data_IF_831853008651
#
_entry.id   IF_831853008651
#
_cell.length_a   1.000
_cell.length_b   1.000
_cell.length_c   1.000
_cell.angle_alpha   90.00
_cell.angle_beta   90.00
_cell.angle_gamma   90.00
#
_symmetry.space_group_name_H-M   'P 1'
#
loop_
_entity.id
_entity.type
_entity.pdbx_description
1 polymer ?
#
# COMPACT_ATOMS: atom_id res chain seq x y z
N UNK A 1 -10.85 32.10 29.96
CA UNK A 1 -11.21 30.35 29.80
C UNK A 1 -11.07 30.01 28.63
N UNK A 2 -9.53 29.46 28.31
CA UNK A 2 -9.12 29.11 27.20
C UNK A 2 -9.08 27.72 27.11
N UNK A 3 -9.88 27.04 26.08
CA UNK A 3 -9.83 25.88 25.68
C UNK A 3 -9.06 25.18 24.76
N UNK A 4 -7.46 25.11 24.51
CA UNK A 4 -6.86 24.57 23.68
C UNK A 4 -7.09 23.26 23.61
N UNK A 5 -7.67 23.15 22.03
CA UNK A 5 -8.04 21.75 21.29
C UNK A 5 -6.52 21.15 21.02
N UNK A 6 -5.67 19.91 21.45
CA UNK A 6 -4.54 19.41 21.08
C UNK A 6 -4.92 18.71 19.61
N UNK A 7 -4.95 19.13 19.17
CA UNK A 7 -4.43 17.86 17.42
C UNK A 7 -3.55 16.90 17.71
N UNK A 8 -3.36 16.04 18.11
CA UNK A 8 -1.88 14.98 18.49
C UNK A 8 -2.03 14.11 17.30
N UNK A 9 -1.81 14.78 15.90
CA UNK A 9 -1.44 14.20 15.12
C UNK A 9 -0.09 13.40 15.37
N UNK A 10 -0.39 11.86 14.86
CA UNK A 10 1.04 11.04 15.39
C UNK A 10 2.33 11.82 14.15
N UNK A 11 1.52 11.57 12.95
CA UNK A 11 2.66 12.02 11.85
C UNK A 11 3.37 13.36 11.53
N UNK A 12 2.55 14.21 12.70
CA UNK A 12 3.47 15.22 13.14
C UNK A 12 4.61 16.08 13.46
N UNK A 13 4.65 14.77 15.01
CA UNK A 13 6.04 13.89 15.04
C UNK A 13 7.03 13.64 14.75
N UNK A 14 6.71 12.99 14.10
CA UNK A 14 7.19 12.52 13.18
C UNK A 14 8.51 13.32 12.23
N UNK A 15 7.61 14.07 11.46
CA UNK A 15 8.03 15.33 10.75
C UNK A 15 9.09 16.22 11.26
N UNK A 16 9.17 16.33 12.44
CA UNK A 16 9.55 17.27 13.26
C UNK A 16 11.27 16.61 13.85
N UNK A 17 11.45 15.42 13.49
CA UNK A 17 12.55 13.76 14.23
C UNK A 17 13.74 14.27 12.83
N UNK A 18 13.50 14.64 11.45
CA UNK A 18 13.24 14.36 10.39
C UNK A 18 14.36 15.77 9.78
N UNK A 19 15.17 16.49 10.60
CA UNK A 19 16.26 17.68 10.12
C UNK A 19 17.12 16.84 9.94
N UNK A 20 17.88 16.68 8.51
CA UNK A 20 19.18 16.38 8.12
C UNK A 20 20.63 17.15 8.12
N UNK A 21 21.08 16.18 9.55
CA UNK A 21 22.26 16.85 9.95
C UNK A 21 23.53 16.43 9.11
N UNK A 22 24.35 17.85 7.81
CA UNK A 22 24.91 17.17 6.73
C UNK A 22 26.01 16.16 7.56
N UNK A 23 26.32 15.54 6.47
CA UNK A 23 27.58 14.20 6.51
C UNK A 23 28.42 14.64 5.35
N UNK A 24 29.78 15.04 5.87
CA UNK A 24 30.50 14.76 4.84
C UNK A 24 30.69 14.00 4.19
N UNK A 25 31.50 14.06 2.51
CA UNK A 25 31.63 12.59 1.81
C UNK A 25 33.10 12.71 1.63
N UNK A 26 33.38 11.87 2.12
CA UNK A 26 35.28 10.64 1.87
C UNK A 26 34.75 9.90 0.50
N UNK A 27 35.22 10.43 -0.83
CA UNK A 27 35.44 9.66 -1.68
C UNK A 27 36.27 8.42 -1.87
N UNK A 28 35.82 7.43 -2.00
CA UNK A 28 36.43 6.26 -2.03
C UNK A 28 36.28 5.21 -3.42
N UNK A 29 36.75 4.91 -4.59
CA UNK A 29 36.82 4.46 -5.60
C UNK A 29 36.43 3.15 -5.48
N UNK A 30 35.01 2.43 -5.67
CA UNK A 30 35.29 0.71 -5.52
C UNK A 30 34.68 0.49 -6.86
N UNK A 31 35.32 -0.48 -7.43
CA UNK A 31 35.23 -1.16 -8.66
C UNK A 31 34.12 -2.22 -8.70
N UNK A 32 33.45 -2.00 -9.56
CA UNK A 32 31.75 -2.92 -9.87
C UNK A 32 32.23 -4.34 -10.48
N UNK A 33 32.36 -5.14 -10.00
CA UNK A 33 32.11 -6.51 -10.49
C UNK A 33 31.06 -7.35 -11.17
N UNK A 34 30.73 -6.94 -12.43
CA UNK A 34 29.12 -7.54 -12.84
C UNK A 34 29.15 -8.92 -13.11
N UNK A 35 28.52 -9.71 -12.08
CA UNK A 35 28.29 -11.01 -12.10
C UNK A 35 27.23 -11.17 -12.85
N UNK A 36 26.73 -11.57 -14.44
CA UNK A 36 25.83 -11.96 -15.04
C UNK A 36 25.25 -13.21 -14.60
N UNK A 37 24.19 -13.73 -14.22
CA UNK A 37 23.53 -14.53 -14.02
C UNK A 37 22.81 -15.37 -14.93
N UNK A 38 22.17 -16.51 -15.29
CA UNK A 38 21.55 -16.95 -16.24
C UNK A 38 19.72 -16.71 -16.38
N UNK A 39 19.47 -16.26 -17.06
CA UNK A 39 17.68 -16.05 -17.02
C UNK A 39 17.15 -17.49 -16.98
N UNK A 40 16.48 -18.14 -15.78
CA UNK A 40 16.02 -19.12 -15.82
C UNK A 40 14.33 -18.59 -16.35
N UNK A 41 14.11 -19.37 -17.39
CA UNK A 41 12.87 -19.15 -18.18
C UNK A 41 11.60 -19.23 -17.39
N UNK A 42 11.15 -18.08 -17.54
CA UNK A 42 9.57 -17.27 -17.36
C UNK A 42 8.56 -18.79 -17.66
N UNK A 43 8.32 -18.66 -16.65
CA UNK A 43 6.95 -19.96 -16.15
C UNK A 43 5.76 -19.25 -16.77
N UNK A 44 4.75 -18.86 -17.84
CA UNK A 44 3.55 -18.35 -18.40
C UNK A 44 2.52 -18.57 -17.22
N UNK A 45 2.60 -17.19 -16.49
CA UNK A 45 1.03 -17.12 -15.58
C UNK A 45 0.28 -18.52 -16.19
N UNK A 46 -0.29 -18.77 -15.64
CA UNK A 46 -1.51 -19.42 -15.72
C UNK A 46 -2.64 -18.22 -16.19
N UNK A 47 -4.10 -18.52 -16.95
CA UNK A 47 -4.61 -17.51 -17.45
C UNK A 47 -5.50 -17.13 -16.66
N UNK A 48 -5.87 -15.96 -16.30
CA UNK A 48 -6.77 -15.83 -14.79
C UNK A 48 -7.84 -15.67 -15.06
N UNK A 49 -8.60 -16.88 -14.41
CA UNK A 49 -10.28 -16.75 -14.86
C UNK A 49 -10.80 -15.36 -14.92
N UNK A 50 -11.70 -15.80 -15.59
CA UNK A 50 -12.27 -13.97 -16.05
C UNK A 50 -12.79 -14.26 -14.93
N UNK A 51 -12.94 -13.17 -13.69
CA UNK A 51 -13.86 -12.92 -13.05
C UNK A 51 -14.49 -11.78 -13.27
N UNK A 52 -16.11 -11.67 -13.04
CA UNK A 52 -17.21 -10.76 -13.59
C UNK A 52 -16.55 -9.38 -13.11
N UNK A 53 -16.39 -8.86 -14.32
CA UNK A 53 -16.33 -7.86 -14.96
C UNK A 53 -17.44 -6.71 -14.69
N UNK A 54 -18.03 -5.71 -13.36
CA UNK A 54 -18.63 -5.28 -13.04
C UNK A 54 -18.50 -3.70 -13.44
N UNK A 55 -19.21 -2.65 -14.24
CA UNK A 55 -18.95 -1.31 -14.40
C UNK A 55 -18.76 -0.78 -13.13
N UNK A 56 -17.20 0.01 -13.05
CA UNK A 56 -17.35 1.19 -11.51
C UNK A 56 -17.32 2.33 -11.82
N UNK A 57 -18.47 3.15 -11.30
CA UNK A 57 -18.56 4.03 -10.73
C UNK A 57 -17.62 4.80 -10.06
N UNK A 58 -16.93 5.97 -9.73
CA UNK A 58 -16.75 6.72 -8.94
C UNK A 58 -16.85 7.62 -8.14
N UNK A 59 -18.40 8.16 -8.96
CA UNK A 59 -19.19 9.11 -8.88
C UNK A 59 -20.09 8.55 -7.62
N UNK A 60 -20.35 7.63 -7.52
CA UNK A 60 -21.14 6.83 -6.18
C UNK A 60 -20.15 6.14 -5.83
N UNK A 61 -19.29 6.06 -5.63
CA UNK A 61 -18.12 5.12 -4.48
C UNK A 61 -18.13 5.80 -3.39
N UNK A 62 -18.56 5.08 -2.21
CA UNK A 62 -18.19 5.45 -0.98
C UNK A 62 -16.51 5.99 -0.60
N UNK A 63 -15.69 5.27 -1.09
CA UNK A 63 -14.02 5.57 -0.69
C UNK A 63 -13.81 6.35 -1.66
N UNK A 64 -14.74 7.54 -2.79
CA UNK A 64 -14.35 8.44 -3.68
C UNK A 64 -13.42 9.30 -2.84
N UNK A 65 -13.67 9.77 -1.64
CA UNK A 65 -12.14 10.82 -0.68
C UNK A 65 -11.29 10.46 -0.71
N UNK A 66 -11.06 9.35 -0.54
CA UNK A 66 -9.88 8.63 -0.38
C UNK A 66 -8.43 8.23 -1.51
N UNK A 67 -9.75 7.67 -2.40
CA UNK A 67 -9.00 7.20 -3.78
C UNK A 67 -8.39 8.12 -5.07
N UNK A 68 -8.15 7.58 -5.94
CA UNK A 68 -7.76 8.29 -7.35
C UNK A 68 -8.23 9.58 -7.32
N UNK A 69 -9.90 9.65 -7.53
CA UNK A 69 -10.40 10.58 -7.68
C UNK A 69 -10.68 11.95 -6.66
N UNK A 70 -9.66 11.85 -5.34
CA UNK A 70 -9.64 12.62 -4.66
C UNK A 70 -9.02 14.05 -5.45
N UNK A 71 -9.66 15.23 -5.21
CA UNK A 71 -9.35 16.59 -5.60
C UNK A 71 -9.35 17.09 -7.06
N UNK A 72 -10.48 15.93 -8.05
CA UNK A 72 -10.93 15.97 -9.06
C UNK A 72 -11.97 16.76 -9.23
N UNK A 73 -12.67 17.82 -10.11
CA UNK A 73 -13.52 18.59 -10.29
C UNK A 73 -14.80 17.81 -10.20
N UNK A 74 -15.94 18.30 -10.38
CA UNK A 74 -17.32 17.66 -10.87
C UNK A 74 -17.03 17.19 -12.57
N UNK A 75 -16.23 18.02 -13.41
CA UNK A 75 -15.95 17.95 -14.82
C UNK A 75 -14.92 16.99 -15.28
N UNK A 76 -13.72 17.09 -14.48
CA UNK A 76 -12.99 15.79 -14.04
C UNK A 76 -13.25 14.56 -14.24
N UNK A 77 -13.74 14.55 -13.04
CA UNK A 77 -14.48 12.83 -12.70
C UNK A 77 -14.68 11.98 -13.84
N UNK A 78 -15.94 12.49 -14.69
CA UNK A 78 -16.06 11.51 -15.89
C UNK A 78 -14.95 11.19 -17.05
N UNK A 79 -14.05 12.14 -16.92
CA UNK A 79 -12.71 11.33 -17.80
C UNK A 79 -12.03 10.30 -17.16
N UNK A 80 -11.76 10.86 -15.94
CA UNK A 80 -11.46 9.45 -15.06
C UNK A 80 -12.36 8.08 -14.80
N UNK A 81 -13.96 8.59 -15.24
CA UNK A 81 -14.50 7.99 -14.90
C UNK A 81 -14.61 6.52 -15.95
N UNK A 82 -14.10 7.46 -17.54
CA UNK A 82 -14.05 6.43 -18.34
C UNK A 82 -12.56 5.72 -18.83
N UNK A 83 -11.62 5.90 -17.97
CA UNK A 83 -10.52 4.67 -17.79
C UNK A 83 -10.91 4.39 -17.23
N UNK A 84 -11.83 3.96 -15.95
CA UNK A 84 -11.79 3.16 -14.96
C UNK A 84 -13.06 2.03 -15.56
N UNK A 85 -12.67 1.27 -16.72
CA UNK A 85 -13.83 0.30 -17.14
C UNK A 85 -14.38 -0.40 -16.37
N UNK A 86 -13.71 -1.32 -15.36
CA UNK A 86 -13.76 -2.43 -14.80
C UNK A 86 -13.44 -2.62 -13.43
N UNK A 87 -14.49 -3.25 -12.85
CA UNK A 87 -13.99 -3.84 -10.96
C UNK A 87 -13.53 -5.13 -11.67
N UNK A 88 -12.74 -5.72 -10.64
CA UNK A 88 -12.25 -7.23 -10.87
C UNK A 88 -12.66 -7.64 -9.18
N UNK A 89 -12.82 -8.47 -9.04
CA UNK A 89 -13.03 -9.47 -8.19
C UNK A 89 -11.96 -10.29 -7.56
N UNK A 90 -11.68 -10.29 -6.40
CA UNK A 90 -10.17 -11.04 -5.85
C UNK A 90 -10.51 -12.14 -4.73
N UNK A 91 -10.32 -13.53 -5.02
CA UNK A 91 -10.54 -14.26 -4.13
C UNK A 91 -9.91 -13.83 -2.37
N UNK A 92 -9.83 -14.40 -1.70
CA UNK A 92 -9.38 -14.70 -0.56
C UNK A 92 -8.39 -15.34 -0.78
N UNK A 93 -6.90 -15.25 -0.32
CA UNK A 93 -5.31 -15.75 -0.66
C UNK A 93 -5.07 -15.69 -2.77
N UNK A 94 -6.03 -14.95 -3.34
CA UNK A 94 -5.82 -14.81 -4.38
C UNK A 94 -5.05 -13.81 -4.91
N UNK A 95 -4.17 -13.94 -5.64
CA UNK A 95 -2.46 -12.99 -6.47
C UNK A 95 -3.37 -12.02 -7.18
N UNK A 96 -3.75 -10.44 -6.94
CA UNK A 96 -4.04 -9.99 -8.03
C UNK A 96 -2.81 -9.69 -9.32
N UNK A 97 -1.59 -9.83 -8.93
CA UNK A 97 -0.21 -9.83 -9.98
C UNK A 97 0.72 -10.21 -9.14
N UNK A 98 1.70 -10.69 -9.40
CA UNK A 98 2.84 -11.53 -8.63
C UNK A 98 4.04 -10.42 -9.29
N UNK A 99 5.22 -10.64 -8.43
CA UNK A 99 6.64 -9.83 -8.66
C UNK A 99 6.99 -10.80 -9.46
N UNK A 100 7.94 -9.89 -10.57
CA UNK A 100 8.29 -10.09 -12.21
C UNK A 100 6.70 -9.96 -13.25
N UNK A 101 5.69 -9.97 -12.65
CA UNK A 101 4.91 -9.94 -13.68
C UNK A 101 4.72 -8.61 -14.43
N UNK A 102 4.25 -8.61 -15.53
CA UNK A 102 4.55 -6.99 -16.50
C UNK A 102 3.67 -6.14 -15.96
N UNK A 103 3.97 -4.73 -15.90
CA UNK A 103 3.34 -3.61 -15.42
C UNK A 103 2.50 -2.92 -16.55
N UNK A 104 0.99 -3.32 -16.71
CA UNK A 104 -0.01 -2.49 -17.21
C UNK A 104 -1.00 -1.45 -16.98
N UNK A 105 -1.37 -1.77 -15.36
CA UNK A 105 -2.05 -1.08 -14.71
C UNK A 105 -1.96 -0.63 -13.30
N UNK A 106 -2.48 0.64 -12.67
CA UNK A 106 -2.36 0.69 -11.39
C UNK A 106 -3.79 -0.02 -10.75
N UNK A 107 -4.07 -0.25 -9.81
CA UNK A 107 -4.81 -0.83 -9.11
C UNK A 107 -5.49 0.15 -8.28
N UNK A 108 -7.23 -0.19 -7.90
CA UNK A 108 -7.18 0.51 -6.26
C UNK A 108 -8.07 -0.36 -5.88
N UNK A 109 -7.97 -0.44 -4.59
CA UNK A 109 -8.83 -1.29 -3.94
C UNK A 109 -10.20 -0.74 -3.59
N UNK A 110 -11.57 -1.48 -4.13
CA UNK A 110 -12.82 -0.54 -3.86
C UNK A 110 -13.38 -1.28 -2.39
N UNK A 111 -13.41 -2.21 -1.98
CA UNK A 111 -13.76 -3.23 -1.18
C UNK A 111 -12.88 -4.49 -0.59
N UNK A 112 -12.74 -4.42 0.71
CA UNK A 112 -11.63 -5.71 1.00
C UNK A 112 -10.89 -5.00 1.97
N UNK A 113 -9.47 -5.62 1.18
CA UNK A 113 -8.22 -5.52 1.71
C UNK A 113 -7.30 -6.22 1.16
N UNK A 114 -6.35 -6.06 0.93
CA UNK A 114 -4.77 -6.41 0.20
C UNK A 114 -3.38 -6.50 1.24
N UNK A 115 -2.71 -7.55 0.93
CA UNK A 115 -1.09 -7.30 1.21
C UNK A 115 -0.04 -7.61 0.22
N UNK A 116 0.85 -6.57 0.42
CA UNK A 116 2.11 -6.54 -0.86
C UNK A 116 2.82 -7.21 0.02
N UNK A 117 3.53 -8.18 -1.05
CA UNK A 117 4.81 -9.35 -0.32
C UNK A 117 5.81 -9.23 -0.87
N UNK A 118 7.04 -8.60 -0.69
CA UNK A 118 8.55 -9.45 -2.08
C UNK A 118 9.12 -10.54 -0.97
N UNK A 119 9.16 -10.86 -2.60
CA UNK A 119 10.31 -12.28 -2.18
C UNK A 119 11.67 -11.82 -2.72
N UNK A 120 12.27 -12.83 -1.21
CA UNK A 120 13.79 -12.64 -1.47
C UNK A 120 14.54 -13.75 -2.60
N UNK A 121 15.37 -13.76 -2.77
CA UNK A 121 16.31 -14.33 -3.94
C UNK A 121 16.44 -16.28 -3.12
N UNK A 122 16.36 -16.53 -1.95
CA UNK A 122 16.39 -17.31 -0.99
C UNK A 122 15.00 -18.17 -1.21
N UNK A 123 13.87 -17.16 -1.50
CA UNK A 123 12.82 -17.66 -1.41
C UNK A 123 11.71 -16.96 -0.15
N UNK A 124 12.88 -16.55 0.52
CA UNK A 124 11.83 -15.91 1.92
C UNK A 124 10.70 -15.07 1.31
N UNK A 125 9.62 -14.74 2.30
CA UNK A 125 8.98 -13.63 1.57
C UNK A 125 8.81 -12.78 3.21
N UNK A 126 8.45 -11.06 2.56
CA UNK A 126 8.22 -10.47 3.64
C UNK A 126 7.16 -9.46 2.77
N UNK A 127 6.08 -9.38 4.20
CA UNK A 127 5.04 -8.74 3.63
C UNK A 127 5.42 -7.16 4.10
N UNK A 128 5.66 -6.11 2.94
CA UNK A 128 5.93 -4.94 2.99
C UNK A 128 4.87 -3.61 2.80
N UNK A 129 3.48 -4.51 2.88
CA UNK A 129 2.16 -3.56 2.99
C UNK A 129 1.16 -4.16 3.32
N UNK A 130 -0.19 -3.27 3.93
CA UNK A 130 -1.30 -3.60 3.98
C UNK A 130 -2.13 -2.22 3.23
N UNK A 131 -3.03 -2.70 2.40
CA UNK A 131 -3.88 -2.30 1.52
C UNK A 131 -5.38 -1.67 1.88
N UNK A 132 -6.27 -1.34 2.06
CA UNK A 132 -7.45 -0.93 2.30
C UNK A 132 -8.32 -0.41 1.97
N UNK A 133 -9.57 -0.58 1.25
CA UNK A 133 -10.42 0.39 0.59
C UNK A 133 -9.90 1.61 0.65
N UNK A 134 -10.13 2.27 -0.97
CA UNK A 134 -9.63 3.17 -1.16
C UNK A 134 -8.43 3.82 -1.27
N UNK A 135 -7.18 2.98 -1.46
CA UNK A 135 -5.43 2.95 -1.22
C UNK A 135 -5.70 2.29 -2.76
N UNK A 136 -4.26 2.41 -3.33
CA UNK A 136 -3.73 2.11 -4.52
C UNK A 136 -3.11 1.39 -4.55
N UNK A 137 -3.07 0.23 -5.39
CA UNK A 137 -1.96 -0.91 -5.20
C UNK A 137 -1.02 -1.00 -6.93
N UNK A 138 0.01 -1.45 -7.42
CA UNK A 138 0.98 -1.23 -8.66
C UNK A 138 1.75 -0.48 -8.49
N UNK A 139 2.12 0.54 -7.77
CA UNK A 139 2.99 1.64 -8.12
C UNK A 139 4.32 1.33 -8.12
N UNK A 140 4.67 0.18 -7.72
CA UNK A 140 5.95 -0.57 -7.51
C UNK A 140 6.16 -0.90 -9.18
N UNK A 141 5.78 -1.40 -9.98
CA UNK A 141 5.91 -1.31 -10.95
C UNK A 141 5.88 -0.39 -12.44
N UNK A 142 5.97 0.84 -12.31
CA UNK A 142 6.03 2.80 -12.84
C UNK A 142 7.46 2.66 -13.08
N UNK A 143 8.62 2.20 -12.64
CA UNK A 143 9.76 2.07 -12.60
C UNK A 143 10.53 1.16 -13.38
N UNK A 144 10.14 0.57 -13.99
CA UNK A 144 10.88 -0.81 -14.62
C UNK A 144 10.14 -1.62 -15.44
N UNK A 145 8.78 -1.18 -15.65
CA UNK A 145 7.54 -2.15 -16.46
C UNK A 145 6.98 -3.50 -15.84
N UNK A 146 7.43 -4.00 -14.70
CA UNK A 146 7.61 -4.90 -13.97
C UNK A 146 7.02 -4.85 -12.70
N UNK A 147 5.94 -5.23 -12.20
CA UNK A 147 6.03 -5.39 -10.24
C UNK A 147 7.00 -5.96 -9.92
N UNK A 148 7.54 -5.40 -8.87
CA UNK A 148 8.68 -5.46 -8.16
C UNK A 148 7.91 -6.61 -6.67
N UNK A 149 6.77 -6.48 -6.61
CA UNK A 149 6.22 -7.22 -5.09
C UNK A 149 4.62 -7.80 -5.86
N UNK A 150 4.34 -8.83 -4.95
CA UNK A 150 3.38 -9.23 -5.23
C UNK A 150 1.82 -8.81 -4.63
N UNK A 151 0.98 -8.46 -4.71
CA UNK A 151 -0.53 -8.31 -4.14
C UNK A 151 -1.04 -9.43 -4.32
N UNK A 152 -1.50 -9.35 -3.07
CA UNK A 152 -2.30 -10.90 -2.58
C UNK A 152 -3.82 -10.68 -1.19
N UNK A 153 -4.64 -10.85 -1.74
CA UNK A 153 -6.15 -10.51 -1.43
C UNK A 153 -6.40 -11.08 0.12
N UNK A 154 -6.03 -10.27 1.46
CA UNK A 154 -6.79 -11.00 2.57
C UNK A 154 -7.80 -11.54 3.12
N UNK A 155 -8.62 -11.01 2.27
CA UNK A 155 -10.42 -10.98 2.20
C UNK A 155 -10.82 -11.31 0.88
N UNK A 156 -12.11 -11.43 0.91
CA UNK A 156 -12.66 -11.05 -0.83
C UNK A 156 -13.03 -9.86 -1.09
N UNK A 157 -12.23 -9.61 -1.96
CA UNK A 157 -11.82 -8.23 -1.99
C UNK A 157 -12.05 -7.33 -4.18
N UNK A 158 -12.64 -6.62 -3.71
CA UNK A 158 -13.01 -6.01 -5.53
C UNK A 158 -12.06 -5.02 -5.52
N UNK A 159 -11.41 -4.56 -6.91
CA UNK A 159 -10.21 -3.59 -7.30
C UNK A 159 -10.71 -3.01 -8.38
N UNK A 160 -10.21 -2.13 -8.38
CA UNK A 160 -10.72 -0.97 -10.20
C UNK A 160 -9.42 -1.13 -10.56
N UNK A 161 -9.42 -1.22 -11.88
CA UNK A 161 -8.34 -1.08 -12.45
C UNK A 161 -8.67 0.14 -13.61
N UNK A 162 -7.34 0.68 -13.00
CA UNK A 162 -6.69 2.02 -14.31
C UNK A 162 -5.81 1.70 -15.32
N UNK A 163 -5.77 1.09 -16.55
CA UNK A 163 -4.65 1.65 -17.35
C UNK A 163 -3.68 2.71 -17.31
N UNK A 164 -2.39 1.92 -16.87
CA UNK A 164 -1.01 3.05 -16.61
C UNK A 164 -1.40 4.21 -18.28
N UNK A 165 -1.57 3.53 -19.51
CA UNK A 165 -1.05 4.42 -20.35
C UNK A 165 -2.10 5.23 -20.79
N UNK A 166 -3.57 5.00 -20.09
CA UNK A 166 -4.80 6.00 -20.71
C UNK A 166 -4.29 6.74 -19.40
N UNK A 167 -3.68 6.38 -17.72
CA UNK A 167 -3.74 7.35 -16.68
C UNK A 167 -2.53 8.31 -17.20
N UNK A 168 -1.42 8.13 -18.02
CA UNK A 168 -0.73 8.88 -18.45
C UNK A 168 -0.90 9.94 -19.54
N UNK A 169 -1.97 9.86 -20.21
CA UNK A 169 -2.63 10.45 -21.24
C UNK A 169 -3.18 11.07 -20.45
N UNK A 170 -4.32 10.77 -19.36
CA UNK A 170 -5.22 12.02 -18.57
C UNK A 170 -4.29 12.57 -17.56
N UNK A 171 -3.19 12.68 -17.38
CA UNK A 171 -2.29 13.28 -16.48
C UNK A 171 -1.95 14.52 -17.20
N UNK A 172 -1.83 14.14 -18.32
CA UNK A 172 -1.11 15.53 -19.62
C UNK A 172 -2.23 16.55 -19.94
N UNK A 173 -3.52 15.89 -19.81
CA UNK A 173 -4.47 16.48 -19.96
C UNK A 173 -5.12 17.24 -18.60
N UNK A 174 -5.33 16.95 -18.06
CA UNK A 174 -5.43 17.21 -16.27
C UNK A 174 -4.35 17.42 -15.47
N UNK A 175 -4.12 18.57 -15.31
CA UNK A 175 -3.21 19.13 -14.13
C UNK A 175 -3.56 18.30 -12.62
N UNK A 176 -5.18 18.60 -12.24
CA UNK A 176 -5.22 17.90 -11.22
C UNK A 176 -4.75 16.24 -11.00
N UNK A 177 -5.24 15.30 -12.32
CA UNK A 177 -5.20 14.51 -11.64
C UNK A 177 -3.20 13.74 -11.85
N UNK A 178 -2.67 14.98 -12.71
CA UNK A 178 -1.35 15.05 -12.42
C UNK A 178 -1.00 15.08 -10.91
N UNK A 179 -1.34 16.09 -10.03
CA UNK A 179 -1.29 16.74 -9.05
C UNK A 179 -1.25 15.26 -7.66
N UNK A 180 -2.88 14.72 -8.47
CA UNK A 180 -3.25 13.53 -7.12
C UNK A 180 -2.19 12.59 -7.17
N UNK A 181 -1.90 12.06 -8.71
CA UNK A 181 -0.59 10.91 -8.84
C UNK A 181 0.60 11.30 -8.16
N UNK A 182 0.95 12.47 -8.48
CA UNK A 182 2.39 13.09 -7.36
C UNK A 182 1.91 12.54 -6.04
N UNK A 183 0.98 13.16 -5.64
CA UNK A 183 0.31 12.97 -4.39
C UNK A 183 0.07 11.64 -3.59
N UNK A 184 -0.23 10.54 -4.26
CA UNK A 184 -0.05 9.26 -4.23
C UNK A 184 1.31 8.67 -3.92
N UNK A 185 2.16 8.47 -4.99
CA UNK A 185 3.12 8.85 -4.55
C UNK A 185 4.04 8.76 -3.84
N UNK A 186 4.07 10.47 -3.42
CA UNK A 186 4.55 10.86 -2.00
C UNK A 186 4.04 10.57 -0.29
N UNK A 187 2.55 10.33 -0.58
CA UNK A 187 2.17 9.19 0.69
C UNK A 187 2.58 8.10 0.37
N UNK A 188 2.41 7.42 -0.44
CA UNK A 188 3.78 5.78 -0.85
C UNK A 188 4.64 5.97 0.09
N UNK A 189 5.51 6.90 -0.67
CA UNK A 189 7.47 7.18 -0.04
C UNK A 189 6.90 7.66 1.47
N UNK A 190 6.58 8.30 2.16
CA UNK A 190 6.16 8.66 3.70
C UNK A 190 5.55 7.25 4.32
N UNK A 191 4.59 6.90 3.87
CA UNK A 191 4.33 5.33 4.51
C UNK A 191 5.83 4.46 4.92
N UNK A 192 6.89 4.17 3.98
CA UNK A 192 7.52 3.14 3.43
C UNK A 192 8.57 3.58 4.80
N UNK A 193 8.77 4.94 4.41
CA UNK A 193 10.06 5.51 5.28
C UNK A 193 9.55 5.28 6.61
N UNK A 194 8.14 5.55 7.07
CA UNK A 194 7.37 5.26 8.41
C UNK A 194 7.81 4.07 8.49
N UNK A 195 7.23 2.63 8.28
CA UNK A 195 7.39 1.97 8.29
C UNK A 195 9.07 1.12 8.30
N UNK A 196 9.67 2.23 7.74
CA UNK A 196 11.68 1.47 8.33
C UNK A 196 11.85 1.76 9.78
N UNK A 197 11.12 3.12 10.29
CA UNK A 197 11.79 3.66 11.15
C UNK A 197 11.04 2.84 12.41
N UNK A 198 9.70 1.80 12.14
CA UNK A 198 9.28 1.15 13.04
C UNK A 198 9.85 0.18 13.22
N UNK A 199 10.48 -0.53 12.10
CA UNK A 199 11.35 -1.57 12.23
C UNK A 199 12.73 -1.24 12.78
N UNK A 200 13.31 -0.21 12.74
CA UNK A 200 14.60 0.49 12.98
C UNK A 200 14.31 0.54 14.74
N UNK A 201 13.58 0.98 15.09
CA UNK A 201 13.86 2.10 16.28
C UNK A 201 13.05 1.20 17.25
N UNK A 202 11.65 0.71 17.24
CA UNK A 202 10.94 0.61 17.99
C UNK A 202 10.77 -1.14 18.25
N UNK A 203 11.01 -1.59 19.94
CA UNK A 203 10.50 -3.00 20.82
C UNK A 203 9.38 -3.51 20.00
N UNK A 204 9.44 -4.57 20.11
CA UNK A 204 7.91 -5.47 19.92
C UNK A 204 6.79 -5.25 20.14
N UNK A 205 6.67 -4.30 21.56
CA UNK A 205 5.38 -4.24 21.70
C UNK A 205 4.66 -2.69 20.68
N UNK A 206 5.82 -2.12 21.21
CA UNK A 206 5.26 -0.04 20.03
C UNK A 206 5.23 -1.04 18.68
N UNK A 207 6.11 -2.15 18.50
CA UNK A 207 5.70 -2.08 16.89
C UNK A 207 4.40 -2.64 16.46
N UNK A 208 3.59 -3.51 17.06
CA UNK A 208 2.03 -4.33 17.39
C UNK A 208 1.61 -2.88 17.67
N UNK A 209 1.46 -1.79 18.74
CA UNK A 209 0.78 -1.01 19.29
C UNK A 209 0.64 0.36 18.21
N UNK A 210 1.76 0.64 17.46
CA UNK A 210 1.62 1.53 16.77
C UNK A 210 1.34 0.74 14.97
N UNK A 211 0.98 -0.08 14.91
CA UNK A 211 0.63 -0.47 13.80
C UNK A 211 -1.19 -0.92 13.86
N UNK A 212 -1.82 -1.26 15.07
CA UNK A 212 -2.83 -1.66 15.59
C UNK A 212 -3.37 0.17 15.41
N UNK A 213 -2.60 1.10 15.96
CA UNK A 213 -3.07 2.97 15.61
C UNK A 213 -3.49 3.39 14.19
N UNK A 214 -2.42 2.51 13.57
CA UNK A 214 -2.36 2.99 11.94
C UNK A 214 -3.65 2.30 11.32
N UNK A 215 -4.07 1.32 11.81
CA UNK A 215 -5.04 0.88 11.21
C UNK A 215 -6.43 1.02 11.89
N UNK A 216 -6.53 1.09 12.99
CA UNK A 216 -7.66 2.52 13.49
C UNK A 216 -7.68 3.83 12.99
N UNK A 217 -6.71 4.76 12.85
CA UNK A 217 -6.92 5.83 12.16
C UNK A 217 -7.47 5.32 10.53
N UNK A 218 -6.77 4.73 10.12
CA UNK A 218 -7.18 4.23 8.92
C UNK A 218 -8.87 3.82 8.56
N UNK A 219 -9.20 3.06 9.56
CA UNK A 219 -10.77 3.09 9.46
C UNK A 219 -11.52 4.21 9.84
N UNK A 220 -11.40 4.88 10.61
CA UNK A 220 -11.57 6.00 11.28
C UNK A 220 -11.73 6.90 10.07
N UNK A 221 -10.54 7.12 9.11
CA UNK A 221 -11.16 7.98 7.59
C UNK A 221 -12.23 7.12 6.49
N UNK A 222 -12.46 5.79 7.25
CA UNK A 222 -13.38 5.38 5.92
C UNK A 222 -14.97 5.29 6.86
N UNK A 223 -15.10 5.90 7.60
CA UNK A 223 -16.45 5.97 8.51
C UNK A 223 -16.77 4.34 8.96
N UNK A 224 -15.48 3.60 9.17
CA UNK A 224 -15.76 2.88 10.41
C UNK A 224 -15.14 3.08 11.99
N UNK A 225 -15.58 1.83 12.78
CA UNK A 225 -14.77 1.49 13.96
C UNK A 225 -13.36 2.20 14.05
N UNK A 226 -13.11 2.97 15.16
CA UNK A 226 -11.24 3.35 15.33
C UNK A 226 -11.21 2.47 16.42
N UNK A 227 -12.34 2.08 17.25
CA UNK A 227 -12.20 1.07 18.51
C UNK A 227 -12.42 -0.07 17.93
N UNK A 228 -13.32 -0.35 17.34
CA UNK A 228 -13.30 -2.09 17.44
C UNK A 228 -13.35 -2.49 15.69
N UNK A 229 -12.58 -3.12 14.91
CA UNK A 229 -12.24 -4.03 13.94
C UNK A 229 -11.56 -5.15 13.68
N UNK A 230 -12.48 -5.65 12.59
CA UNK A 230 -11.84 -6.90 12.20
C UNK A 230 -10.13 -6.76 11.26
N UNK A 231 -8.97 -7.46 11.82
CA UNK A 231 -7.98 -7.52 11.58
C UNK A 231 -8.06 -8.61 10.58
N UNK A 232 -7.99 -8.28 9.50
CA UNK A 232 -7.44 -9.27 8.54
C UNK A 232 -6.29 -9.77 8.10
N UNK A 233 -5.23 -9.55 8.25
CA UNK A 233 -4.08 -10.02 8.70
C UNK A 233 -3.90 -11.16 9.31
N UNK A 234 -2.90 -12.40 9.46
CA UNK A 234 -3.01 -13.25 9.50
C UNK A 234 -1.95 -12.89 10.90
N UNK A 235 -1.66 -13.61 11.70
CA UNK A 235 0.17 -13.32 12.72
C UNK A 235 0.99 -13.76 12.55
N UNK A 236 0.81 -14.42 11.56
CA UNK A 236 2.40 -14.79 10.48
C UNK A 236 2.02 -13.21 9.74
N UNK A 237 1.62 -12.87 9.00
CA UNK A 237 2.06 -11.98 8.28
C UNK A 237 1.80 -10.56 9.19
N UNK A 238 1.10 -10.53 10.17
CA UNK A 238 1.77 -9.84 11.20
C UNK A 238 3.29 -9.20 11.15
N UNK A 239 3.91 -10.46 12.19
CA UNK A 239 4.74 -10.80 12.14
C UNK A 239 5.83 -10.93 11.41
N UNK A 240 5.78 -11.49 9.69
CA UNK A 240 5.95 -10.81 8.47
C UNK A 240 6.34 -9.05 8.47
N UNK A 241 5.48 -8.31 8.51
CA UNK A 241 5.16 -6.87 8.29
C UNK A 241 6.38 -6.39 9.65
N UNK A 242 6.27 -6.85 10.87
CA UNK A 242 6.54 -6.52 12.13
C UNK A 242 7.72 -6.80 12.16
N UNK A 243 9.02 -7.08 11.17
CA UNK A 243 9.84 -8.11 11.39
C UNK A 243 9.98 -8.69 12.98
N UNK A 244 9.27 -9.80 12.90
CA UNK A 244 9.15 -10.50 14.47
C UNK A 244 8.35 -11.74 14.04
N UNK A 245 8.68 -12.95 15.21
CA UNK A 245 7.91 -14.06 15.21
C UNK A 245 6.34 -13.74 15.18
N UNK A 246 5.99 -15.42 14.69
CA UNK A 246 4.19 -15.12 15.12
C UNK A 246 3.95 -15.27 16.61
N UNK A 247 4.91 -16.07 17.14
CA UNK A 247 5.08 -16.17 18.65
C UNK A 247 5.07 -15.14 19.48
N UNK A 248 6.01 -14.23 19.13
CA UNK A 248 5.95 -12.82 19.85
C UNK A 248 4.64 -11.82 19.17
N UNK A 249 4.44 -11.45 18.06
CA UNK A 249 3.10 -11.10 18.21
C UNK A 249 1.66 -11.43 18.75
N UNK A 250 1.76 -12.85 18.96
CA UNK A 250 0.61 -13.79 19.73
C UNK A 250 0.67 -13.00 20.95
N UNK A 251 2.57 -13.05 22.33
CA UNK A 251 2.16 -12.65 23.22
C UNK A 251 1.87 -11.07 23.81
N UNK A 252 3.12 -10.22 22.43
CA UNK A 252 2.55 -8.88 22.64
C UNK A 252 0.67 -9.10 22.72
N UNK A 253 -0.13 -9.63 21.50
CA UNK A 253 -1.28 -9.46 21.71
C UNK A 253 -2.00 -9.83 22.67
N UNK A 254 -1.62 -10.73 23.37
CA UNK A 254 -2.12 -11.57 24.84
C UNK A 254 -1.81 -10.60 25.84
N UNK A 255 -1.05 -10.06 26.07
CA UNK A 255 -0.50 -8.88 26.95
C UNK A 255 -1.08 -7.69 26.70
N UNK A 256 -1.65 -6.91 26.01
CA UNK A 256 -2.62 -5.74 25.49
C UNK A 256 -3.58 -6.30 26.04
N UNK A 257 -4.26 -7.49 25.47
CA UNK A 257 -5.83 -8.17 26.12
C UNK A 257 -5.77 -8.40 28.02
N UNK A 258 -4.77 -8.62 28.51
CA UNK A 258 -4.61 -8.59 29.99
C UNK A 258 -4.63 -7.35 30.64
N UNK A 259 -4.05 -6.35 29.87
CA UNK A 259 -4.28 -4.89 30.77
C UNK A 259 -5.25 -4.31 30.28
N UNK A 260 -5.93 -4.49 29.70
CA UNK A 260 -7.46 -3.50 29.66
C UNK A 260 -8.50 -4.36 30.46
#
# INVERSE_FOLDING_TARGET
MGGGTISHHPYKRLKNMLTPTAVTRSAGTAESTVISSPARGARRAAPVRATARTAARCSSCAMRALCMPQGLSPDELPKLEALICTARSVQRGEALYRSGDRFDNIYAVRSGSMKTVMAHRDGREQVTGLRLAGEALGLDGMSDDVHACSAVALEDSTVCIVPYPALKSLCREINSMQERLHKLLGEQIVREAGQMMVLGSLSADERVAAFLLDVSQRNAQRGYSSAEFNLRMTREDMGSYLGMTLETVSRTLSRFKSAV
#
